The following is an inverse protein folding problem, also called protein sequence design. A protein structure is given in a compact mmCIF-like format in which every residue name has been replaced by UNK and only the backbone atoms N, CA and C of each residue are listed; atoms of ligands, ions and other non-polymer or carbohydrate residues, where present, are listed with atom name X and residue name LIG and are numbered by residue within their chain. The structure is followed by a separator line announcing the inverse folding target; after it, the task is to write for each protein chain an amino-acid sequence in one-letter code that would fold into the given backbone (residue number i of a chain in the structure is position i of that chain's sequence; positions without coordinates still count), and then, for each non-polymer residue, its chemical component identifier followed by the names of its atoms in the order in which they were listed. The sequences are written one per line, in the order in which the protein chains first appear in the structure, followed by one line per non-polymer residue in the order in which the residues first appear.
data_IF_187490482868
#
_entry.id   IF_187490482868
#
_cell.length_a   1.000
_cell.length_b   1.000
_cell.length_c   1.000
_cell.angle_alpha   90.00
_cell.angle_beta   90.00
_cell.angle_gamma   90.00
#
_symmetry.space_group_name_H-M   'P 1'
#
loop_
_entity.id
_entity.type
_entity.pdbx_description
1 polymer ?
#
# COMPACT_ATOMS: atom_id res chain seq x y z
N UNK A 1 -25.39 -40.54 -17.30
CA UNK A 1 -24.18 -39.29 -18.23
C UNK A 1 -25.08 -38.23 -18.21
N UNK A 2 -24.37 -36.79 -18.39
CA UNK A 2 -24.93 -35.40 -18.28
C UNK A 2 -25.53 -34.82 -17.47
N UNK A 3 -24.57 -34.79 -16.55
CA UNK A 3 -24.92 -33.68 -15.51
C UNK A 3 -24.10 -32.27 -14.66
N UNK A 4 -22.98 -32.61 -16.11
CA UNK A 4 -21.65 -32.02 -15.30
C UNK A 4 -21.39 -30.91 -16.20
N UNK A 5 -22.38 -30.34 -17.37
CA UNK A 5 -21.91 -29.11 -17.95
C UNK A 5 -22.78 -27.75 -17.69
N UNK A 6 -23.39 -27.31 -16.88
CA UNK A 6 -24.00 -26.05 -16.33
C UNK A 6 -22.99 -25.33 -15.27
N UNK A 7 -22.58 -26.53 -14.24
CA UNK A 7 -21.74 -25.95 -13.10
C UNK A 7 -20.71 -24.57 -13.94
N UNK A 8 -19.64 -25.81 -14.96
CA UNK A 8 -18.44 -24.88 -15.74
C UNK A 8 -18.74 -23.89 -16.27
N UNK A 9 -19.64 -23.81 -17.07
CA UNK A 9 -20.81 -22.13 -17.68
C UNK A 9 -20.41 -21.54 -16.60
N UNK A 10 -21.25 -21.32 -15.88
CA UNK A 10 -21.36 -20.29 -14.42
C UNK A 10 -19.82 -19.90 -13.60
N UNK A 11 -19.16 -21.30 -13.76
CA UNK A 11 -18.07 -20.45 -13.15
C UNK A 11 -17.37 -19.91 -14.05
N UNK A 12 -17.42 -20.17 -15.19
CA UNK A 12 -16.69 -19.23 -16.70
C UNK A 12 -17.11 -18.35 -16.74
N UNK A 13 -18.42 -18.20 -16.55
CA UNK A 13 -19.22 -16.44 -17.11
C UNK A 13 -19.05 -15.70 -15.84
N UNK A 14 -18.91 -16.14 -14.14
CA UNK A 14 -18.40 -15.50 -13.53
C UNK A 14 -16.90 -15.38 -12.97
N UNK A 15 -15.89 -16.24 -13.66
CA UNK A 15 -15.18 -15.74 -14.15
C UNK A 15 -14.50 -14.10 -14.81
N UNK A 16 -15.26 -14.88 -15.87
CA UNK A 16 -14.96 -13.08 -16.83
C UNK A 16 -15.60 -12.40 -16.71
N UNK A 17 -16.73 -12.50 -15.82
CA UNK A 17 -17.23 -11.44 -15.37
C UNK A 17 -16.83 -10.50 -14.06
N UNK A 18 -16.12 -11.43 -13.43
CA UNK A 18 -14.94 -10.89 -12.12
C UNK A 18 -13.76 -9.97 -12.94
N UNK A 19 -13.74 -10.52 -14.25
CA UNK A 19 -12.31 -9.66 -15.36
C UNK A 19 -12.72 -8.27 -15.55
N UNK A 20 -14.31 -7.92 -15.84
CA UNK A 20 -14.36 -6.73 -16.30
C UNK A 20 -14.41 -5.71 -15.38
N UNK A 21 -13.95 -5.75 -14.03
CA UNK A 21 -13.86 -4.87 -12.91
C UNK A 21 -11.93 -4.33 -13.13
N UNK A 22 -11.60 -4.37 -14.41
CA UNK A 22 -10.40 -3.80 -14.64
C UNK A 22 -10.38 -2.50 -13.74
N UNK A 23 -9.16 -2.32 -13.09
CA UNK A 23 -8.96 -0.91 -12.62
C UNK A 23 -8.50 -0.30 -13.43
N UNK A 24 -7.91 -0.86 -14.64
CA UNK A 24 -7.07 -0.39 -15.99
C UNK A 24 -8.44 0.96 -16.61
N UNK A 25 -9.31 0.55 -16.52
CA UNK A 25 -10.05 1.72 -17.11
C UNK A 25 -10.44 3.28 -16.15
N UNK A 26 -10.39 2.98 -15.23
CA UNK A 26 -10.17 4.16 -14.47
C UNK A 26 -9.22 5.09 -14.26
N UNK A 27 -7.70 4.12 -14.57
CA UNK A 27 -6.76 4.84 -14.10
C UNK A 27 -6.01 5.29 -15.51
N UNK A 28 -6.50 4.22 -16.88
CA UNK A 28 -6.27 5.30 -17.77
C UNK A 28 -7.27 6.32 -18.16
N UNK A 29 -8.32 6.64 -17.47
CA UNK A 29 -9.33 7.91 -17.36
C UNK A 29 -8.77 8.91 -16.57
N UNK A 30 -8.23 8.67 -15.20
CA UNK A 30 -7.12 9.66 -14.00
C UNK A 30 -5.98 10.18 -15.26
N UNK A 31 -5.03 9.35 -15.90
CA UNK A 31 -4.25 9.65 -16.62
C UNK A 31 -4.38 10.91 -17.47
N UNK A 32 -5.28 10.46 -18.29
CA UNK A 32 -5.45 11.63 -19.23
C UNK A 32 -6.19 13.09 -19.02
N UNK A 33 -6.66 12.84 -17.84
CA UNK A 33 -7.64 14.12 -16.85
C UNK A 33 -6.32 14.68 -16.58
N UNK A 34 -4.87 13.97 -15.74
CA UNK A 34 -3.82 14.72 -15.47
C UNK A 34 -3.22 15.50 -16.67
N UNK A 35 -3.18 14.76 -17.37
CA UNK A 35 -2.17 14.79 -18.96
C UNK A 35 -2.79 16.60 -19.56
N UNK A 36 -4.60 16.19 -19.70
CA UNK A 36 -5.13 16.93 -20.03
C UNK A 36 -4.82 18.70 -19.18
N UNK A 37 -5.12 18.34 -17.98
CA UNK A 37 -4.77 19.74 -17.13
C UNK A 37 -3.47 20.32 -17.17
N UNK A 38 -2.37 19.59 -17.26
CA UNK A 38 -1.22 19.44 -17.58
C UNK A 38 -0.72 20.15 -18.88
N UNK A 39 -1.52 20.05 -19.86
CA UNK A 39 -1.49 20.61 -20.97
C UNK A 39 -2.16 22.52 -21.23
N UNK A 40 -3.13 22.03 -20.62
CA UNK A 40 -4.47 23.58 -20.12
C UNK A 40 -3.21 24.35 -19.25
N UNK A 41 -2.52 24.12 -18.39
CA UNK A 41 -1.53 24.74 -17.82
C UNK A 41 -0.26 25.25 -18.33
N UNK A 42 -0.17 24.43 -19.18
CA UNK A 42 1.14 24.71 -20.06
C UNK A 42 0.78 25.81 -21.05
N UNK A 43 -0.40 25.84 -21.72
CA UNK A 43 -0.94 26.63 -23.04
C UNK A 43 -1.53 27.79 -22.17
N UNK A 44 -1.93 28.06 -20.78
CA UNK A 44 -2.24 29.37 -20.16
C UNK A 44 -1.37 30.02 -20.15
N UNK A 45 -0.25 29.27 -19.76
CA UNK A 45 0.70 30.75 -19.28
C UNK A 45 1.91 30.74 -20.47
N UNK A 46 2.12 29.43 -21.52
CA UNK A 46 2.11 30.27 -22.90
C UNK A 46 1.11 31.43 -23.43
N UNK A 47 0.20 31.26 -23.41
CA UNK A 47 -0.43 32.50 -23.84
C UNK A 47 -0.21 33.63 -23.06
N UNK A 48 -0.38 33.75 -21.67
CA UNK A 48 0.42 35.00 -20.66
C UNK A 48 1.40 35.07 -21.47
N UNK A 49 2.24 34.40 -21.30
CA UNK A 49 3.76 35.10 -21.54
C UNK A 49 4.20 35.68 -22.50
N UNK A 50 3.33 34.99 -24.20
CA UNK A 50 4.12 35.20 -25.16
C UNK A 50 2.92 35.96 -26.42
N UNK A 51 1.31 36.15 -25.41
CA UNK A 51 0.76 37.11 -26.15
C UNK A 51 0.15 38.10 -25.59
N UNK A 52 0.92 38.32 -24.41
CA UNK A 52 0.63 39.68 -23.43
C UNK A 52 2.06 40.13 -22.64
N UNK A 53 2.85 39.31 -23.67
CA UNK A 53 4.39 40.08 -23.52
C UNK A 53 4.51 41.44 -24.15
N UNK A 54 3.88 41.97 -24.70
CA UNK A 54 3.79 43.87 -25.42
C UNK A 54 3.02 44.07 -24.22
N UNK A 55 1.78 43.89 -23.26
CA UNK A 55 1.61 44.17 -21.94
C UNK A 55 2.23 44.38 -20.83
N UNK A 56 2.61 45.74 -20.10
CA UNK A 56 3.64 45.12 -18.72
C UNK A 56 2.43 43.66 -18.27
N UNK A 57 2.92 42.37 -18.01
CA UNK A 57 2.21 41.36 -17.28
C UNK A 57 2.16 42.27 -16.27
N UNK A 58 3.05 42.66 -15.60
CA UNK A 58 3.06 42.85 -14.25
C UNK A 58 1.80 44.28 -13.63
N UNK A 59 1.35 44.76 -14.92
CA UNK A 59 0.10 45.81 -14.47
C UNK A 59 -1.28 45.34 -14.49
N UNK A 60 -0.99 44.20 -15.55
CA UNK A 60 -2.98 44.27 -15.70
C UNK A 60 -3.48 42.48 -14.70
N UNK A 61 -4.25 43.02 -13.69
CA UNK A 61 -4.92 42.59 -12.98
C UNK A 61 -5.49 41.19 -13.66
N UNK A 62 -5.44 41.39 -14.25
CA UNK A 62 -6.60 39.84 -15.43
C UNK A 62 -5.22 38.84 -15.55
N UNK A 63 -4.20 39.17 -16.13
CA UNK A 63 -2.98 38.47 -16.20
C UNK A 63 -2.77 38.09 -14.89
N UNK A 64 -2.86 38.32 -14.09
CA UNK A 64 -2.46 37.98 -12.25
C UNK A 64 -3.34 36.85 -11.77
N UNK A 65 -4.81 37.33 -11.53
CA UNK A 65 -5.65 36.14 -11.65
C UNK A 65 -5.75 35.33 -12.61
N UNK A 66 -5.19 34.92 -13.92
CA UNK A 66 -4.78 33.78 -14.70
C UNK A 66 -4.08 32.98 -13.97
N UNK A 67 -2.70 33.63 -14.07
CA UNK A 67 -1.91 33.25 -13.80
C UNK A 67 -1.65 32.54 -12.37
N UNK A 68 -2.52 33.04 -11.51
CA UNK A 68 -2.76 32.62 -9.61
C UNK A 68 -3.70 31.26 -10.14
N UNK A 69 -4.80 31.34 -10.77
CA UNK A 69 -5.73 30.17 -11.10
C UNK A 69 -5.11 29.30 -11.29
N UNK A 70 -4.44 28.89 -12.66
CA UNK A 70 -3.37 28.16 -13.02
C UNK A 70 -2.17 27.79 -12.19
N UNK A 71 -1.61 28.41 -11.10
CA UNK A 71 -0.60 28.02 -10.49
C UNK A 71 -1.47 27.14 -9.13
N UNK A 72 -3.04 27.71 -8.62
CA UNK A 72 -3.09 27.34 -7.02
C UNK A 72 -4.57 26.28 -7.79
N UNK A 73 -4.72 26.75 -8.67
CA UNK A 73 -6.23 25.66 -9.10
C UNK A 73 -5.59 24.20 -9.80
N UNK A 74 -4.84 24.36 -10.81
CA UNK A 74 -4.83 23.44 -11.61
C UNK A 74 -3.47 22.75 -11.77
N UNK A 75 -2.23 22.83 -11.19
CA UNK A 75 -0.91 22.87 -10.59
C UNK A 75 -1.12 21.67 -8.87
N UNK A 76 -1.45 21.91 -8.31
CA UNK A 76 -1.55 21.89 -7.11
C UNK A 76 -2.92 20.30 -6.67
N UNK A 77 -4.21 20.11 -7.86
CA UNK A 77 -5.34 19.55 -7.59
C UNK A 77 -4.55 18.40 -7.69
N UNK A 78 -3.53 18.04 -9.76
CA UNK A 78 -2.75 17.42 -10.08
C UNK A 78 -2.10 16.71 -9.41
N UNK A 79 -0.99 17.29 -8.57
CA UNK A 79 -0.32 16.72 -8.02
C UNK A 79 -0.88 16.11 -6.93
N UNK A 80 -1.86 16.44 -6.30
CA UNK A 80 -2.71 15.79 -4.78
C UNK A 80 -3.42 14.72 -5.66
N UNK A 81 -3.85 14.70 -6.61
CA UNK A 81 -4.53 13.31 -7.22
C UNK A 81 -3.20 12.41 -7.80
N UNK A 82 -2.38 12.40 -8.10
CA UNK A 82 -1.62 11.87 -8.40
C UNK A 82 -0.39 11.40 -7.60
N UNK A 83 -0.22 11.96 -6.15
CA UNK A 83 0.23 12.10 -4.75
C UNK A 83 -0.87 11.05 -4.01
N UNK A 84 -1.93 10.92 -4.13
CA UNK A 84 -3.13 10.36 -3.43
C UNK A 84 -2.99 8.91 -4.36
N UNK A 85 -2.51 8.37 -5.52
CA UNK A 85 -2.57 7.46 -6.32
C UNK A 85 -0.98 6.82 -5.69
N UNK A 86 0.11 7.59 -5.75
CA UNK A 86 1.18 6.75 -5.90
C UNK A 86 1.42 6.55 -3.80
N UNK A 87 0.65 7.34 -3.29
CA UNK A 87 0.14 6.41 -1.34
C UNK A 87 -0.47 5.63 -1.71
N UNK A 88 -1.46 5.21 -2.33
CA UNK A 88 -2.29 3.87 -2.68
C UNK A 88 -1.19 3.14 -3.10
N UNK A 89 -1.11 2.97 -4.38
CA UNK A 89 0.52 2.12 -4.75
C UNK A 89 1.44 1.62 -4.03
N UNK A 90 2.17 2.57 -3.27
CA UNK A 90 3.47 2.47 -2.22
C UNK A 90 2.84 1.55 -1.00
N UNK A 91 1.62 0.83 -0.99
CA UNK A 91 1.02 -0.21 -0.21
C UNK A 91 1.14 -1.82 -1.09
N UNK A 92 1.30 -1.74 -1.96
CA UNK A 92 1.12 -3.29 -2.68
C UNK A 92 2.28 -3.93 -2.44
N UNK A 93 1.34 -5.47 -2.47
CA UNK A 93 3.07 -6.38 -2.14
C UNK A 93 3.75 -5.81 -3.61
N UNK A 94 3.85 -5.68 -4.63
CA UNK A 94 4.69 -4.99 -6.02
C UNK A 94 5.33 -4.09 -5.54
N UNK A 95 4.70 -2.87 -5.27
CA UNK A 95 5.65 -1.62 -4.36
C UNK A 95 6.97 -2.11 -3.81
N UNK A 96 6.20 -3.13 -2.83
CA UNK A 96 7.31 -3.49 -1.67
C UNK A 96 8.78 -4.56 -2.26
N UNK A 97 8.00 -5.19 -3.20
CA UNK A 97 8.58 -5.98 -3.55
C UNK A 97 10.03 -5.37 -4.79
N UNK A 98 10.00 -4.14 -4.93
CA UNK A 98 10.23 -3.00 -6.07
C UNK A 98 11.98 -3.48 -5.43
N UNK A 99 11.74 -3.20 -4.14
CA UNK A 99 13.25 -3.62 -3.16
C UNK A 99 13.99 -4.41 -3.02
N UNK A 100 14.92 -5.36 -4.02
CA UNK A 100 15.53 -6.54 -3.84
C UNK A 100 15.99 -6.82 -2.46
N UNK A 101 15.86 -6.10 -1.42
CA UNK A 101 15.88 -6.58 -0.23
C UNK A 101 14.20 -6.92 0.74
N UNK A 102 13.54 -7.10 0.30
CA UNK A 102 12.32 -7.38 0.03
C UNK A 102 11.87 -9.10 -0.26
N UNK A 103 12.63 -9.06 -1.70
CA UNK A 103 12.31 -10.41 -2.09
C UNK A 103 11.99 -11.21 -1.39
N UNK A 104 13.01 -11.83 -0.47
CA UNK A 104 13.33 -13.07 0.31
C UNK A 104 11.64 -13.31 1.36
N UNK A 105 11.32 -11.62 1.37
CA UNK A 105 10.11 -12.19 2.02
C UNK A 105 9.02 -11.91 1.40
N UNK A 106 8.70 -11.74 -0.04
CA UNK A 106 7.99 -11.74 -0.60
C UNK A 106 7.74 -13.02 -1.12
N UNK A 107 8.78 -14.16 -1.33
CA UNK A 107 8.96 -15.11 -2.27
C UNK A 107 8.28 -15.99 -0.94
N UNK A 108 8.27 -15.94 0.43
CA UNK A 108 7.72 -16.40 1.76
C UNK A 108 6.60 -16.59 1.03
N UNK A 109 6.04 -14.91 0.98
CA UNK A 109 4.61 -14.62 1.46
C UNK A 109 3.59 -15.57 0.06
N UNK A 110 4.39 -15.24 -1.28
CA UNK A 110 3.37 -16.08 -2.20
C UNK A 110 3.67 -17.75 -2.27
N UNK A 111 4.70 -18.19 -1.37
CA UNK A 111 5.48 -19.67 -1.32
C UNK A 111 4.10 -20.60 -0.88
N UNK A 112 3.72 -21.77 -1.94
CA UNK A 112 2.14 -22.15 -1.52
C UNK A 112 2.55 -23.42 -0.63
N UNK A 113 3.89 -24.05 -0.15
CA UNK A 113 4.57 -24.85 0.81
C UNK A 113 5.42 -23.90 1.96
N UNK A 114 4.78 -22.42 2.39
CA UNK A 114 5.23 -22.13 3.13
C UNK A 114 3.82 -22.12 4.24
N UNK A 115 4.19 -22.24 5.90
CA UNK A 115 3.47 -22.55 6.92
C UNK A 115 3.30 -20.80 7.47
N UNK A 116 4.38 -20.04 7.36
CA UNK A 116 4.30 -18.61 7.99
C UNK A 116 3.09 -18.59 8.17
N UNK A 117 2.98 -16.99 8.96
CA UNK A 117 1.95 -16.70 9.17
C UNK A 117 1.43 -15.46 8.39
N UNK A 118 2.49 -14.99 7.46
CA UNK A 118 2.48 -14.19 6.18
C UNK A 118 1.81 -14.83 4.88
N UNK A 119 2.71 -16.39 4.98
CA UNK A 119 2.11 -17.08 3.33
C UNK A 119 0.80 -17.62 3.72
N UNK A 120 0.30 -18.06 5.10
CA UNK A 120 -0.99 -18.13 5.08
C UNK A 120 -2.40 -17.18 5.15
N UNK A 121 -1.72 -16.12 5.36
CA UNK A 121 -2.69 -14.87 5.21
C UNK A 121 -2.75 -14.42 4.05
N UNK A 122 -1.70 -15.06 3.10
CA UNK A 122 -1.96 -14.54 1.87
C UNK A 122 -2.52 -15.79 0.81
N UNK A 123 -2.36 -17.02 1.11
CA UNK A 123 -2.93 -18.32 0.52
C UNK A 123 -4.41 -17.98 0.92
N UNK A 124 -5.07 -18.65 1.59
CA UNK A 124 -6.31 -18.06 2.10
C UNK A 124 -6.85 -16.86 2.06
N UNK A 125 -6.27 -15.98 1.74
CA UNK A 125 -6.68 -14.62 1.46
C UNK A 125 -8.06 -14.22 2.71
N UNK A 126 -7.05 -14.21 3.65
CA UNK A 126 -7.89 -13.50 4.68
C UNK A 126 -7.52 -12.04 5.07
N UNK A 127 -6.20 -11.77 4.08
CA UNK A 127 -6.25 -9.92 3.44
C UNK A 127 -6.48 -9.87 2.00
N UNK A 128 -7.34 -9.42 2.05
CA UNK A 128 -8.02 -9.72 0.50
C UNK A 128 -6.65 -8.47 -0.36
N UNK A 129 -6.03 -7.40 -0.32
CA UNK A 129 -5.32 -6.42 -0.54
C UNK A 129 -4.28 -5.78 0.03
N UNK A 130 -3.07 -5.33 -0.56
CA UNK A 130 -2.18 -4.51 0.56
C UNK A 130 -1.42 -5.22 1.29
N UNK A 131 -1.32 -6.70 1.63
CA UNK A 131 -0.67 -7.56 2.17
C UNK A 131 0.30 -7.29 3.16
N UNK A 132 1.50 -6.79 2.91
CA UNK A 132 2.23 -6.52 3.46
C UNK A 132 1.94 -5.59 4.25
N UNK A 133 1.09 -4.23 3.60
CA UNK A 133 1.39 -2.99 4.34
C UNK A 133 0.06 -3.30 5.78
N UNK A 134 -0.72 -4.13 5.44
CA UNK A 134 -1.84 -3.94 6.75
C UNK A 134 -1.05 -4.54 7.79
N UNK A 135 0.34 -5.61 7.59
CA UNK A 135 0.83 -6.38 8.73
C UNK A 135 1.59 -4.94 9.31
N UNK A 136 2.05 -3.95 8.21
CA UNK A 136 3.12 -3.79 8.74
C UNK A 136 2.62 -2.31 8.82
N UNK A 137 1.52 -1.59 8.77
CA UNK A 137 1.39 -0.57 9.18
C UNK A 137 0.00 -0.67 10.48
N UNK A 138 0.27 0.55 10.99
CA UNK A 138 -0.75 0.37 12.13
C UNK A 138 -2.20 1.25 11.58
N UNK A 139 -3.15 0.89 12.11
CA UNK A 139 -4.52 1.37 11.76
C UNK A 139 -4.81 2.30 11.84
N UNK A 140 -5.95 3.36 11.24
CA UNK A 140 -6.19 4.60 11.29
C UNK A 140 -4.96 5.58 10.37
N UNK A 141 -5.41 6.82 9.97
CA UNK A 141 -4.44 7.79 9.66
C UNK A 141 -3.72 8.13 10.16
N UNK A 142 -3.14 8.21 11.39
CA UNK A 142 -2.03 8.33 11.90
C UNK A 142 -1.09 7.01 12.03
N UNK A 143 -1.14 6.13 11.98
CA UNK A 143 -0.92 4.51 11.54
C UNK A 143 -0.08 4.50 10.11
N UNK A 144 -0.92 4.86 9.47
CA UNK A 144 -1.01 5.19 7.82
C UNK A 144 0.40 6.11 7.65
N UNK A 145 0.36 6.86 8.45
CA UNK A 145 1.23 8.23 8.13
C UNK A 145 2.64 7.88 8.96
N UNK A 146 2.63 7.02 9.90
CA UNK A 146 4.01 6.28 10.19
C UNK A 146 4.26 5.62 9.51
N UNK A 147 3.82 4.65 9.21
CA UNK A 147 4.38 3.60 8.17
C UNK A 147 4.73 4.31 7.18
N UNK A 148 4.64 5.87 6.43
CA UNK A 148 5.34 6.36 4.96
C UNK A 148 6.22 6.79 5.46
N UNK A 149 6.69 7.29 6.58
CA UNK A 149 7.62 8.00 7.15
C UNK A 149 8.45 7.21 7.63
N UNK A 150 8.07 5.84 7.91
CA UNK A 150 9.80 4.53 8.02
C UNK A 150 9.87 4.13 6.54
N UNK A 151 8.73 3.95 5.52
CA UNK A 151 9.14 3.57 4.28
C UNK A 151 10.35 4.84 3.48
N UNK A 152 9.77 5.87 3.66
CA UNK A 152 10.68 7.58 3.77
C UNK A 152 12.39 7.00 4.01
N UNK A 153 12.21 6.67 5.14
CA UNK A 153 13.55 6.06 6.34
C UNK A 153 13.91 4.84 5.62
N UNK A 154 13.22 3.79 5.11
CA UNK A 154 13.76 2.93 4.00
C UNK A 154 14.83 3.21 3.30
N UNK A 155 14.09 4.04 1.97
CA UNK A 155 14.42 4.49 0.80
C UNK A 155 16.04 5.12 1.77
N UNK A 156 15.96 6.31 2.35
CA UNK A 156 17.14 7.17 2.68
C UNK A 156 18.38 6.00 3.40
N UNK A 157 17.51 4.94 4.16
CA UNK A 157 18.74 4.01 4.41
C UNK A 157 19.56 3.03 3.45
N UNK A 158 18.94 3.25 2.28
CA UNK A 158 18.81 2.10 1.30
C UNK A 158 20.16 2.71 0.39
N UNK A 159 19.47 4.05 0.08
CA UNK A 159 20.48 4.90 -1.24
C UNK A 159 21.30 5.35 -0.12
N UNK A 160 21.53 6.02 0.84
CA UNK A 160 22.66 6.94 1.49
C UNK A 160 23.37 6.63 2.21
N UNK A 161 22.62 5.72 3.48
CA UNK A 161 23.54 5.35 4.75
C UNK A 161 23.72 4.22 4.63
N UNK A 162 23.05 3.09 3.96
CA UNK A 162 23.34 1.67 4.13
C UNK A 162 22.42 0.89 4.99
N UNK A 163 22.27 -0.42 4.84
CA UNK A 163 21.41 -1.18 5.70
C UNK A 163 22.08 -2.51 6.50
N UNK A 164 21.63 -2.88 7.13
CA UNK A 164 22.02 -4.34 8.00
C UNK A 164 21.39 -5.62 7.53
N UNK A 165 21.59 -6.36 7.21
CA UNK A 165 21.27 -7.66 7.62
C UNK A 165 21.95 -8.61 8.97
N UNK A 166 20.42 -9.34 8.88
CA UNK A 166 18.86 -9.24 8.96
C UNK A 166 18.44 -7.96 9.37
N UNK A 167 17.08 -7.98 8.86
CA UNK A 167 16.20 -6.73 9.02
C UNK A 167 15.98 -7.09 10.26
N UNK A 168 15.46 -5.78 11.10
CA UNK A 168 14.87 -5.98 12.13
C UNK A 168 14.25 -4.59 12.60
N UNK A 169 12.98 -5.07 13.09
CA UNK A 169 12.06 -4.44 13.33
C UNK A 169 12.42 -3.70 14.01
N UNK A 170 12.19 -2.28 14.59
CA UNK A 170 12.40 -1.07 15.47
C UNK A 170 11.79 -1.30 16.83
N UNK A 171 11.82 -1.54 17.82
CA UNK A 171 11.18 -1.93 18.84
C UNK A 171 10.18 -3.38 18.74
N UNK A 172 9.14 -3.20 19.69
CA UNK A 172 8.45 -4.64 19.38
C UNK A 172 7.33 -4.44 18.38
N UNK A 173 6.74 -5.30 17.99
CA UNK A 173 5.80 -5.28 17.34
C UNK A 173 4.34 -5.05 17.49
N UNK A 174 3.85 -4.30 17.08
CA UNK A 174 2.26 -3.92 17.77
C UNK A 174 1.39 -4.83 17.86
N UNK A 175 0.67 -5.37 18.73
CA UNK A 175 -0.23 -6.46 18.57
C UNK A 175 -1.43 -5.50 18.35
N UNK A 176 -1.55 -4.90 18.73
CA UNK A 176 -3.08 -4.29 17.78
C UNK A 176 -3.34 -4.43 16.75
N UNK A 177 -2.46 -4.54 15.82
CA UNK A 177 -2.79 -5.31 14.16
C UNK A 177 -3.41 -6.44 14.53
N UNK A 178 -2.70 -7.04 14.84
CA UNK A 178 -3.29 -8.73 14.96
C UNK A 178 -4.88 -8.50 15.45
N UNK A 179 -4.78 -8.08 16.59
CA UNK A 179 -6.01 -7.84 17.25
C UNK A 179 -7.51 -6.61 16.73
N UNK A 180 -6.88 -6.25 16.23
CA UNK A 180 -7.72 -5.67 14.65
C UNK A 180 -9.02 -6.47 14.19
N UNK A 181 -8.09 -7.73 13.84
CA UNK A 181 -8.93 -8.65 13.50
C UNK A 181 -9.50 -9.89 14.07
N UNK A 182 -8.59 -10.39 15.05
CA UNK A 182 -8.40 -11.71 16.48
C UNK A 182 -8.95 -11.06 17.17
N UNK A 183 -8.87 -10.07 18.07
CA UNK A 183 -9.96 -9.75 19.01
C UNK A 183 -11.16 -10.02 19.55
N UNK A 184 -12.06 -9.78 17.59
CA UNK A 184 -13.34 -9.22 18.10
C UNK A 184 -13.83 -10.76 18.09
N UNK A 185 -13.22 -11.98 17.19
CA UNK A 185 -13.61 -12.93 16.74
C UNK A 185 -13.24 -14.33 17.84
N UNK A 186 -14.63 -15.26 18.33
CA UNK A 186 -14.93 -16.57 18.76
C UNK A 186 -13.67 -17.19 19.39
N UNK A 187 -12.77 -17.50 18.18
CA UNK A 187 -11.75 -18.21 18.18
C UNK A 187 -10.48 -17.85 18.57
N UNK A 188 -10.77 -16.36 18.88
CA UNK A 188 -9.43 -16.15 19.84
C UNK A 188 -9.89 -15.10 21.55
N UNK A 189 -11.04 -15.53 21.51
CA UNK A 189 -11.94 -15.35 22.97
C UNK A 189 -12.24 -16.49 24.00
N UNK A 190 -12.49 -17.72 23.23
CA UNK A 190 -12.63 -19.04 23.65
C UNK A 190 -10.97 -19.42 24.38
N UNK A 191 -9.92 -19.15 23.62
CA UNK A 191 -8.62 -19.88 24.01
C UNK A 191 -8.53 -18.75 25.45
N UNK A 192 -7.97 -19.84 26.26
CA UNK A 192 -7.86 -19.50 28.12
C UNK A 192 -6.65 -18.59 28.24
N UNK A 193 -5.47 -19.17 27.37
CA UNK A 193 -4.17 -18.21 27.36
C UNK A 193 -4.61 -17.11 26.63
N UNK A 194 -5.11 -16.73 25.68
CA UNK A 194 -5.57 -15.26 25.20
C UNK A 194 -6.15 -14.63 26.37
N UNK A 195 -6.97 -15.09 27.43
CA UNK A 195 -7.89 -14.63 28.12
C UNK A 195 -7.16 -14.16 29.68
N UNK A 196 -5.63 -14.84 29.78
CA UNK A 196 -5.06 -14.88 30.71
C UNK A 196 -4.15 -13.58 30.35
N UNK A 197 -3.65 -13.65 29.19
CA UNK A 197 -2.30 -12.81 28.59
C UNK A 197 -2.89 -11.49 28.26
N UNK A 198 -4.59 -11.04 28.23
CA UNK A 198 -4.70 -10.24 27.40
C UNK A 198 -4.06 -8.83 27.69
N UNK A 199 -4.14 -8.12 29.08
CA UNK A 199 -3.79 -7.28 28.90
C UNK A 199 -2.06 -6.83 29.11
N UNK A 200 -1.22 -8.31 28.67
CA UNK A 200 0.34 -7.86 28.41
C UNK A 200 0.42 -8.58 26.93
N UNK A 201 -0.76 -8.57 26.61
CA UNK A 201 -0.80 -8.71 24.99
C UNK A 201 -1.02 -7.71 24.01
N UNK A 202 -2.28 -6.54 25.06
CA UNK A 202 -2.86 -5.27 24.57
C UNK A 202 -1.59 -4.41 24.77
N UNK A 203 -0.88 -4.34 25.63
CA UNK A 203 0.50 -3.43 26.17
C UNK A 203 1.45 -3.61 25.49
N UNK A 204 1.50 -5.15 24.43
CA UNK A 204 2.51 -4.96 23.79
C UNK A 204 3.96 -5.81 24.29
N UNK A 205 3.61 -5.84 25.63
CA UNK A 205 4.75 -7.17 26.46
C UNK A 205 4.89 -8.13 26.34
N UNK A 206 3.73 -8.99 25.95
CA UNK A 206 4.11 -10.43 25.35
C UNK A 206 3.49 -10.37 23.84
N UNK A 207 4.69 -10.93 23.14
CA UNK A 207 4.20 -11.53 21.65
C UNK A 207 3.41 -12.09 21.61
N UNK A 208 2.35 -12.60 20.11
CA UNK A 208 1.99 -13.22 19.52
C UNK A 208 2.54 -14.31 19.21
N UNK A 209 3.75 -13.98 18.71
CA UNK A 209 5.08 -14.50 17.67
C UNK A 209 6.05 -15.44 19.30
N UNK A 210 6.18 -16.70 18.94
CA UNK A 210 7.54 -16.54 20.12
C UNK A 210 6.57 -18.36 20.70
N UNK A 211 7.93 -18.80 21.22
CA UNK A 211 7.64 -20.06 22.76
C UNK A 211 6.38 -21.10 22.64
N UNK A 212 5.78 -21.07 21.62
CA UNK A 212 4.66 -22.45 21.20
C UNK A 212 3.08 -21.28 21.16
N UNK A 213 3.32 -19.81 21.21
CA UNK A 213 1.85 -18.98 20.59
C UNK A 213 1.39 -19.34 19.21
N UNK A 214 1.80 -18.64 18.20
CA UNK A 214 1.85 -18.17 16.94
C UNK A 214 2.87 -18.83 16.53
N UNK A 215 3.19 -19.20 15.24
CA UNK A 215 4.12 -19.39 14.06
C UNK A 215 4.75 -18.17 13.91
N UNK A 216 6.40 -18.39 13.40
CA UNK A 216 7.21 -16.84 12.89
C UNK A 216 6.55 -16.06 11.83
N UNK A 217 6.12 -14.87 11.74
CA UNK A 217 5.36 -13.99 10.67
C UNK A 217 6.22 -14.60 9.15
N UNK A 218 7.76 -14.64 9.31
CA UNK A 218 8.57 -14.61 8.69
C UNK A 218 9.66 -15.95 8.79
N UNK A 219 10.24 -16.65 7.51
CA UNK A 219 11.27 -17.38 7.39
C UNK A 219 12.56 -16.49 8.72
N UNK A 220 13.24 -17.21 9.15
CA UNK A 220 14.38 -16.27 9.28
C UNK A 220 15.47 -16.00 8.80
N UNK A 221 15.60 -17.02 7.29
CA UNK A 221 16.49 -16.36 6.42
C UNK A 221 15.87 -15.60 5.02
N UNK A 222 14.45 -15.17 5.36
CA UNK A 222 13.49 -14.06 4.34
C UNK A 222 14.61 -12.75 3.92
N UNK A 223 15.64 -12.73 5.37
CA UNK A 223 16.59 -11.54 4.71
C UNK A 223 17.41 -11.76 3.51
N UNK A 224 17.47 -12.79 3.28
CA UNK A 224 18.78 -13.85 2.70
C UNK A 224 18.34 -13.31 0.89
N UNK A 225 19.01 -11.89 0.51
CA UNK A 225 18.65 -11.86 -0.97
C UNK A 225 19.31 -12.77 -1.79
N UNK A 226 18.77 -13.44 -2.59
CA UNK A 226 19.27 -14.90 -3.37
C UNK A 226 20.73 -14.76 -3.95
N UNK A 227 21.38 -15.22 -3.37
CA UNK A 227 22.48 -16.20 -3.81
C UNK A 227 22.49 -16.71 -5.40
#
# INVERSE_FOLDING_TARGET
MLKGGVGLFQSVLARELGQLQEPGASMGFINWMIIVLCALTIALIAYVLLLRRGRRIVDDSTSKWLLLIALILLSPIVYLVYFGIAFEESKTVSFCNSCHVMNGYVKDLIDPDSETIAALHYQYRWIADNQCFQCHSEYGIFGNLAAKFSGIRHIWSYYIVGYETPIKLRGTYNNQVCLHCHGPVRSFQDVDEHKEYLKDLEANKQSCFGADCHVSPHPKEAWKVNE
#
